data_IF_377756641047
#
_entry.id   IF_377756641047
#
_cell.length_a   1.000
_cell.length_b   1.000
_cell.length_c   1.000
_cell.angle_alpha   90.00
_cell.angle_beta   90.00
_cell.angle_gamma   90.00
#
_symmetry.space_group_name_H-M   'P 1'
#
loop_
_entity.id
_entity.type
_entity.pdbx_description
1 polymer ?
#
# COMPACT_ATOMS: atom_id res chain seq x y z
N UNK A 1 -1.50 0.16 -29.61
CA UNK A 1 -0.70 0.67 -28.88
C UNK A 1 -0.59 1.54 -28.91
N UNK A 2 -0.21 2.45 -27.83
CA UNK A 2 0.15 4.81 -28.16
C UNK A 2 1.90 4.50 -27.92
N UNK A 3 2.52 5.46 -29.03
CA UNK A 3 3.95 5.46 -28.75
C UNK A 3 4.52 6.47 -28.50
N UNK A 4 3.79 6.95 -26.85
CA UNK A 4 4.22 7.56 -25.63
C UNK A 4 4.20 6.40 -24.31
N UNK A 5 3.28 5.03 -24.86
CA UNK A 5 3.34 4.27 -23.32
C UNK A 5 4.33 3.60 -23.41
N UNK A 6 5.56 3.19 -22.83
CA UNK A 6 6.46 2.29 -22.52
C UNK A 6 5.64 1.61 -21.24
N UNK A 7 5.65 0.40 -21.17
CA UNK A 7 5.40 -0.50 -20.62
C UNK A 7 5.93 -0.48 -19.19
N UNK A 8 5.91 -0.46 -18.04
CA UNK A 8 6.99 -0.84 -16.83
C UNK A 8 7.50 -2.29 -17.08
N UNK A 9 8.72 -1.93 -16.85
CA UNK A 9 9.41 -3.36 -17.13
C UNK A 9 9.09 -4.19 -16.12
N UNK A 10 7.92 -5.12 -16.53
CA UNK A 10 7.65 -5.94 -15.29
C UNK A 10 8.36 -7.50 -15.16
N UNK A 11 9.52 -7.71 -15.33
CA UNK A 11 10.36 -9.02 -15.42
C UNK A 11 11.15 -8.91 -14.03
N UNK A 12 11.28 -7.93 -12.81
CA UNK A 12 11.77 -8.34 -12.26
C UNK A 12 10.93 -8.19 -10.88
N UNK A 13 9.56 -7.47 -10.68
CA UNK A 13 9.08 -7.27 -9.68
C UNK A 13 7.78 -8.74 -9.00
N UNK A 14 7.59 -9.17 -7.84
CA UNK A 14 6.59 -10.02 -7.85
C UNK A 14 6.81 -11.25 -8.40
N UNK A 15 8.25 -11.73 -9.07
CA UNK A 15 8.07 -12.59 -9.15
C UNK A 15 9.12 -13.44 -7.78
N UNK A 16 8.27 -13.57 -6.50
CA UNK A 16 8.79 -14.30 -5.40
C UNK A 16 9.00 -16.11 -5.29
N UNK A 17 10.72 -16.24 -5.37
CA UNK A 17 10.91 -17.34 -5.58
C UNK A 17 10.99 -17.70 -3.66
N UNK A 18 10.59 -16.80 -3.16
CA UNK A 18 10.62 -16.85 -1.42
C UNK A 18 9.21 -17.18 -0.94
N UNK A 19 9.35 -18.35 0.37
CA UNK A 19 8.34 -18.22 0.95
C UNK A 19 7.30 -17.38 1.02
N UNK A 20 6.03 -17.45 1.51
CA UNK A 20 5.42 -16.49 1.48
C UNK A 20 5.61 -16.67 3.35
N UNK A 21 5.28 -14.63 3.83
CA UNK A 21 5.50 -14.92 5.10
C UNK A 21 3.80 -14.82 5.62
N UNK A 22 3.40 -15.57 6.56
CA UNK A 22 2.10 -15.20 7.30
C UNK A 22 2.38 -15.61 9.01
N UNK A 23 1.84 -14.56 9.70
CA UNK A 23 2.24 -14.18 10.56
C UNK A 23 3.43 -14.16 11.52
N UNK A 24 4.09 -13.59 10.55
CA UNK A 24 5.78 -12.85 11.06
C UNK A 24 6.38 -14.61 10.43
N UNK A 25 6.43 -15.34 10.30
CA UNK A 25 6.69 -17.03 9.72
C UNK A 25 6.83 -16.95 8.01
N UNK A 26 7.97 -17.92 7.81
CA UNK A 26 7.89 -18.51 6.45
C UNK A 26 7.01 -19.85 6.40
N UNK A 27 6.08 -19.61 5.22
CA UNK A 27 5.10 -20.43 4.88
C UNK A 27 5.36 -21.34 3.34
N UNK A 28 5.83 -22.27 3.17
CA UNK A 28 5.98 -23.07 1.98
C UNK A 28 4.17 -23.60 1.14
N UNK A 29 4.39 -23.47 -0.26
CA UNK A 29 3.45 -23.54 -1.16
C UNK A 29 2.54 -25.03 -0.32
N UNK A 30 1.62 -24.62 -0.25
CA UNK A 30 0.45 -26.55 0.18
C UNK A 30 0.87 -26.24 1.68
N UNK A 31 1.68 -25.70 2.51
CA UNK A 31 1.69 -25.32 4.06
C UNK A 31 0.35 -25.52 4.23
N UNK A 32 -0.61 -24.40 4.18
CA UNK A 32 -1.67 -23.65 4.10
C UNK A 32 -2.90 -23.93 3.22
N UNK A 33 -4.11 -24.79 3.51
CA UNK A 33 -5.05 -25.04 2.57
C UNK A 33 -5.46 -23.77 1.65
N UNK A 34 -5.69 -22.75 2.09
CA UNK A 34 -6.23 -21.28 1.76
C UNK A 34 -5.06 -20.62 0.99
N UNK A 35 -3.68 -20.98 0.99
CA UNK A 35 -2.13 -20.91 0.27
C UNK A 35 -2.73 -21.27 -1.27
N UNK A 36 -3.21 -20.62 -2.43
CA UNK A 36 -3.40 -20.44 -3.59
C UNK A 36 -2.15 -19.65 -4.57
N UNK A 37 -2.01 -20.47 -5.82
CA UNK A 37 -1.05 -19.43 -6.42
C UNK A 37 -1.84 -18.95 -7.44
N UNK A 38 -2.22 -17.72 -7.47
CA UNK A 38 -2.79 -17.55 -8.70
C UNK A 38 -2.26 -16.52 -9.57
N UNK A 39 -2.29 -17.12 -11.29
CA UNK A 39 -1.56 -16.91 -12.20
C UNK A 39 -1.97 -15.65 -12.60
N UNK A 40 -0.88 -14.73 -13.29
CA UNK A 40 -0.97 -13.43 -13.19
C UNK A 40 -1.62 -13.15 -14.73
N UNK A 41 -2.66 -12.51 -14.43
CA UNK A 41 -3.88 -11.78 -15.54
C UNK A 41 -3.71 -10.11 -15.89
N UNK A 42 -4.31 -9.70 -16.56
CA UNK A 42 -4.41 -8.33 -16.82
C UNK A 42 -4.97 -7.18 -15.23
N UNK A 43 -5.61 -8.24 -14.94
CA UNK A 43 -6.44 -7.47 -13.12
C UNK A 43 -5.48 -8.34 -12.22
N UNK A 44 -4.92 -9.24 -11.94
CA UNK A 44 -4.08 -9.66 -11.22
C UNK A 44 -2.66 -9.33 -11.34
N UNK A 45 -1.84 -8.84 -10.66
CA UNK A 45 -0.61 -8.88 -10.02
C UNK A 45 -0.19 -8.26 -9.36
N UNK A 46 0.91 -9.16 -8.56
CA UNK A 46 1.96 -8.58 -7.47
C UNK A 46 2.17 -6.99 -7.80
N UNK A 47 2.29 -6.42 -6.60
CA UNK A 47 2.97 -5.01 -6.59
C UNK A 47 4.45 -5.67 -6.19
N UNK A 48 5.37 -4.38 -6.25
CA UNK A 48 6.80 -4.66 -6.00
C UNK A 48 6.92 -4.32 -4.17
N UNK A 49 7.70 -5.09 -3.37
CA UNK A 49 8.42 -4.61 -2.52
C UNK A 49 9.41 -3.53 -2.33
N UNK A 50 9.60 -2.38 -1.56
CA UNK A 50 10.88 -1.62 -1.58
C UNK A 50 12.04 -1.86 -1.03
N UNK A 51 13.05 -1.42 -1.85
CA UNK A 51 14.32 -1.36 -1.53
C UNK A 51 14.99 -0.74 -0.89
N UNK A 52 15.80 -0.93 0.09
CA UNK A 52 16.28 -0.32 1.61
C UNK A 52 16.93 0.95 1.31
N UNK A 53 17.13 1.47 0.35
CA UNK A 53 17.09 3.01 -0.14
C UNK A 53 16.14 3.70 -0.04
N UNK A 54 14.88 2.90 -1.16
CA UNK A 54 13.64 3.64 -1.72
C UNK A 54 12.83 3.48 -0.06
N UNK A 55 12.75 2.52 0.89
CA UNK A 55 12.34 3.26 2.34
C UNK A 55 13.06 4.16 2.79
N UNK A 56 14.49 4.51 2.77
CA UNK A 56 15.23 6.04 3.31
C UNK A 56 14.64 6.89 2.75
N UNK A 57 13.93 6.74 1.51
CA UNK A 57 13.92 7.67 0.54
C UNK A 57 12.34 8.19 -0.22
N UNK A 58 11.32 7.98 1.13
CA UNK A 58 9.94 8.27 1.35
C UNK A 58 10.29 9.99 2.13
N UNK A 59 9.89 10.45 1.14
CA UNK A 59 10.37 12.14 1.15
C UNK A 59 9.17 12.69 2.15
N UNK A 60 8.72 13.32 2.52
CA UNK A 60 7.85 14.40 2.90
C UNK A 60 6.87 15.31 2.39
N UNK A 61 6.06 15.04 1.89
CA UNK A 61 5.37 15.55 0.84
C UNK A 61 5.19 14.88 -0.22
N UNK A 62 5.75 13.93 -0.28
CA UNK A 62 5.05 12.88 -1.61
C UNK A 62 4.21 11.83 -1.23
N UNK A 63 3.35 11.85 -2.75
CA UNK A 63 2.16 10.97 -2.36
C UNK A 63 2.30 9.81 -2.68
N UNK A 64 1.62 9.17 -2.02
CA UNK A 64 1.16 7.34 -1.50
C UNK A 64 0.08 7.22 -1.67
N UNK A 65 -0.46 6.43 -2.41
CA UNK A 65 -1.96 5.83 -2.85
C UNK A 65 -2.37 4.96 -1.73
N UNK A 66 -3.36 5.10 -1.10
CA UNK A 66 -4.18 3.78 -0.64
C UNK A 66 -5.07 3.10 -1.72
N UNK A 67 -5.93 2.14 -1.20
CA UNK A 67 -6.82 2.08 -2.20
C UNK A 67 -7.80 0.33 -1.27
N UNK A 68 -8.88 0.63 -1.46
CA UNK A 68 -9.66 -0.21 -0.72
C UNK A 68 -11.00 -0.32 -0.57
N UNK A 69 -12.07 -0.66 -0.05
CA UNK A 69 -13.46 -0.59 0.42
C UNK A 69 -14.22 -0.60 1.44
N UNK A 70 -13.66 0.10 2.67
CA UNK A 70 -13.39 0.29 3.72
C UNK A 70 -15.10 1.75 3.62
N UNK A 71 -14.95 2.31 4.86
CA UNK A 71 -16.58 3.17 5.26
C UNK A 71 -16.15 4.47 3.83
N UNK A 72 -17.13 4.83 3.56
CA UNK A 72 -17.07 6.04 2.83
C UNK A 72 -17.64 7.34 3.88
N UNK A 73 -18.08 7.26 4.82
CA UNK A 73 -18.37 8.14 5.49
C UNK A 73 -18.33 7.55 6.88
N UNK A 74 -17.77 8.35 7.88
CA UNK A 74 -17.04 8.52 9.20
C UNK A 74 -18.50 8.43 10.35
N UNK A 75 -19.90 8.78 9.49
CA UNK A 75 -20.92 8.90 10.24
C UNK A 75 -21.88 7.67 10.15
N UNK A 76 -21.55 6.59 8.97
CA UNK A 76 -22.39 5.70 8.52
C UNK A 76 -21.49 4.26 8.32
N UNK A 77 -22.06 3.00 8.41
CA UNK A 77 -20.87 2.19 8.44
C UNK A 77 -21.52 1.14 7.01
N UNK A 78 -21.68 2.61 5.94
CA UNK A 78 -21.79 2.04 4.24
C UNK A 78 -20.25 2.37 4.36
N UNK A 79 -20.21 0.76 3.35
CA UNK A 79 -19.06 0.51 2.41
C UNK A 79 -18.66 1.33 0.93
N UNK A 80 -18.04 0.94 0.65
CA UNK A 80 -17.62 0.99 -1.19
C UNK A 80 -18.21 -0.23 -1.61
N UNK A 81 -18.93 -0.42 -2.87
CA UNK A 81 -18.95 -1.03 -3.63
C UNK A 81 -18.13 -1.25 -4.82
N UNK A 82 -17.72 -0.13 -5.14
CA UNK A 82 -16.47 0.07 -6.16
C UNK A 82 -15.25 0.16 -5.54
N UNK A 83 -14.06 -0.12 -5.99
CA UNK A 83 -12.95 0.22 -4.68
C UNK A 83 -12.22 1.49 -4.95
N UNK A 84 -12.45 2.29 -4.08
CA UNK A 84 -11.62 3.39 -4.15
C UNK A 84 -10.52 3.54 -3.96
N UNK A 85 -10.01 4.67 -4.04
CA UNK A 85 -8.51 5.30 -4.00
C UNK A 85 -8.32 6.49 -3.45
N UNK A 86 -7.03 6.77 -2.84
CA UNK A 86 -6.98 8.24 -2.27
C UNK A 86 -5.24 8.46 -2.30
N UNK A 87 -5.03 9.26 -2.48
CA UNK A 87 -3.24 9.95 -2.68
C UNK A 87 -3.12 10.94 -1.35
N UNK A 88 -2.01 10.29 -0.35
CA UNK A 88 -1.97 11.14 0.63
C UNK A 88 -0.52 11.90 0.36
N UNK A 89 -0.23 12.69 0.91
CA UNK A 89 1.39 13.20 1.43
C UNK A 89 1.95 12.50 2.51
N UNK A 90 3.09 11.90 2.19
CA UNK A 90 3.84 11.22 3.58
C UNK A 90 4.15 12.63 4.55
N UNK A 91 3.39 12.46 5.97
CA UNK A 91 3.92 13.32 6.42
C UNK A 91 5.34 13.53 7.59
N UNK A 92 5.90 14.52 8.93
CA UNK A 92 6.47 14.00 9.65
C UNK A 92 5.83 12.91 10.32
N UNK A 93 6.35 12.41 11.00
CA UNK A 93 5.77 11.32 12.70
C UNK A 93 5.01 12.15 13.57
N UNK A 94 5.30 13.87 13.87
CA UNK A 94 4.66 14.13 14.88
C UNK A 94 3.67 15.00 14.27
N UNK A 95 3.20 14.96 12.89
CA UNK A 95 2.55 15.41 12.41
C UNK A 95 1.25 14.79 12.56
N UNK A 96 1.43 13.17 13.05
CA UNK A 96 0.41 12.38 13.32
C UNK A 96 -0.47 12.40 14.44
N UNK A 97 0.23 12.86 15.43
CA UNK A 97 0.19 13.09 16.79
C UNK A 97 -1.34 13.93 17.34
N UNK A 98 -1.91 14.58 16.31
CA UNK A 98 -2.88 15.25 16.55
C UNK A 98 -4.30 14.16 16.36
N UNK A 99 -4.02 13.17 15.68
CA UNK A 99 -4.77 12.12 15.72
C UNK A 99 -5.32 11.52 17.29
N UNK A 100 -4.82 11.41 18.08
CA UNK A 100 -5.14 11.30 19.93
C UNK A 100 -4.15 11.47 20.37
N UNK A 101 -4.43 12.30 21.84
CA UNK A 101 -3.73 12.38 22.72
C UNK A 101 -3.12 11.22 22.96
N UNK A 102 -1.65 10.95 23.38
CA UNK A 102 -0.20 10.06 23.49
C UNK A 102 0.06 8.75 22.33
N UNK A 103 -0.74 9.32 21.39
CA UNK A 103 -0.26 8.88 20.00
C UNK A 103 1.10 9.43 19.58
N UNK A 104 1.49 8.15 19.11
CA UNK A 104 3.45 8.15 18.94
C UNK A 104 3.87 7.05 17.85
N UNK A 105 3.89 7.64 16.56
CA UNK A 105 4.32 7.04 15.75
C UNK A 105 5.95 5.95 15.66
N UNK A 106 5.48 4.68 15.84
CA UNK A 106 6.94 4.48 15.70
C UNK A 106 7.78 4.02 14.98
N UNK A 107 9.01 3.95 14.83
CA UNK A 107 9.95 3.82 13.46
C UNK A 107 9.65 2.91 12.50
N UNK A 108 9.05 1.74 12.79
CA UNK A 108 8.21 1.18 11.73
C UNK A 108 7.13 1.47 11.45
N UNK A 109 6.40 2.47 11.21
CA UNK A 109 4.79 3.18 10.84
C UNK A 109 5.32 4.46 10.19
N UNK A 110 4.38 4.59 9.07
CA UNK A 110 5.08 5.98 7.87
C UNK A 110 3.12 6.79 8.59
N UNK A 111 3.43 7.87 8.74
CA UNK A 111 2.30 8.70 8.79
C UNK A 111 2.03 9.50 7.30
N UNK A 112 0.98 9.24 7.10
CA UNK A 112 0.53 9.86 5.80
C UNK A 112 -1.09 10.35 5.68
N UNK A 113 -1.33 11.56 4.97
CA UNK A 113 -2.61 12.28 5.44
C UNK A 113 -2.67 13.76 5.50
N UNK A 114 -3.49 14.72 6.08
CA UNK A 114 -3.85 15.47 6.70
C UNK A 114 -4.71 16.33 5.47
N UNK A 115 -5.12 15.82 4.60
CA UNK A 115 -5.91 16.44 3.37
C UNK A 115 -7.37 16.35 4.17
N UNK A 116 -8.21 17.10 3.89
CA UNK A 116 -9.47 17.57 4.05
C UNK A 116 -10.25 16.75 3.30
N UNK A 117 -10.96 15.86 4.32
CA UNK A 117 -12.11 14.46 3.59
C UNK A 117 -10.96 13.61 2.72
N UNK A 118 -10.22 13.49 2.70
CA UNK A 118 -9.00 12.49 2.44
C UNK A 118 -8.48 11.29 3.70
N UNK A 119 -8.75 10.27 3.23
CA UNK A 119 -8.30 8.88 4.22
C UNK A 119 -8.37 7.78 3.82
N UNK A 120 -7.68 6.82 4.64
CA UNK A 120 -7.92 5.53 4.91
C UNK A 120 -8.95 5.30 5.73
N UNK A 121 -10.23 4.47 5.41
CA UNK A 121 -11.31 4.39 6.80
C UNK A 121 -11.14 3.07 7.74
N UNK A 122 -12.21 3.10 8.16
CA UNK A 122 -12.54 1.89 8.72
C UNK A 122 -13.19 0.96 7.48
N UNK A 123 -12.38 -1.05 7.45
CA UNK A 123 -12.20 -1.79 6.70
C UNK A 123 -11.31 -1.95 5.78
N UNK A 124 -10.44 -0.78 5.61
CA UNK A 124 -9.02 -0.85 4.62
C UNK A 124 -7.59 -1.37 5.40
N UNK A 125 -8.30 -1.88 6.73
CA UNK A 125 -6.94 -2.44 7.24
C UNK A 125 -6.24 -3.66 6.87
N UNK A 126 -4.87 -3.80 6.54
CA UNK A 126 -4.41 -4.60 5.95
C UNK A 126 -4.46 -4.43 4.71
N UNK A 127 -5.09 -3.18 3.65
CA UNK A 127 -4.71 -2.57 2.89
C UNK A 127 -3.24 -2.37 2.09
N UNK A 128 -3.25 -2.39 0.94
CA UNK A 128 -1.78 -1.55 0.53
C UNK A 128 -1.29 -0.16 0.64
N UNK A 129 -0.39 0.38 1.23
CA UNK A 129 0.07 2.19 0.79
C UNK A 129 1.19 1.90 0.08
N UNK A 130 0.63 2.86 -1.17
CA UNK A 130 1.51 2.22 -2.82
C UNK A 130 2.07 3.51 -3.01
N UNK A 131 3.31 3.35 -3.89
CA UNK A 131 4.06 4.21 -4.30
C UNK A 131 4.72 3.65 -5.55
N UNK A 132 4.63 4.64 -7.04
CA UNK A 132 5.55 4.71 -7.93
C UNK A 132 6.73 5.34 -7.99
N UNK A 133 7.78 4.65 -7.55
CA UNK A 133 9.12 5.39 -8.25
C UNK A 133 9.47 5.30 -9.38
N UNK A 134 9.69 6.46 -9.93
CA UNK A 134 10.01 6.77 -11.19
C UNK A 134 11.51 6.52 -11.36
N UNK A 135 12.16 5.68 -11.75
CA UNK A 135 13.24 5.61 -12.37
C UNK A 135 14.06 7.32 -13.10
N UNK A 136 14.11 7.82 -12.57
CA UNK A 136 14.80 9.32 -12.55
C UNK A 136 16.30 8.94 -12.94
N UNK A 137 16.64 8.08 -14.12
CA UNK A 137 17.77 8.10 -14.91
C UNK A 137 18.35 9.36 -15.14
#
# INVERSE_FOLDING_TARGET
>A
SHPSWKKLESFECGFSAADRIIGGLNAALGQFQWILRLGYTYYVAPICLPQQDQLTDLRIGELVTAAGWGKMNMSTDQRADILQYVSLPVLKPESCGFFGKGFKVEKSEICAGSQRNKDACGGDSGGPLMKVFLNIT
#
